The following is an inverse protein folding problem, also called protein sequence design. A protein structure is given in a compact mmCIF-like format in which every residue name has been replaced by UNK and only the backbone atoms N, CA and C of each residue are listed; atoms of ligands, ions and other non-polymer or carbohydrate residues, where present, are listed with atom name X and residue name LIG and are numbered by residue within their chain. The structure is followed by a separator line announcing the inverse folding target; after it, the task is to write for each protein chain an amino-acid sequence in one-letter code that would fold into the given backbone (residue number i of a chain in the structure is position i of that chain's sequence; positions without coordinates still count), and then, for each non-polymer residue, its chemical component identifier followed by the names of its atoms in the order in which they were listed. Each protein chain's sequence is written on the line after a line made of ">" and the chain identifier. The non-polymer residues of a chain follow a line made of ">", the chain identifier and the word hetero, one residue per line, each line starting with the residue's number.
data_IF_427378572987
#
_entry.id   IF_427378572987
#
_cell.length_a   1.000
_cell.length_b   1.000
_cell.length_c   1.000
_cell.angle_alpha   90.00
_cell.angle_beta   90.00
_cell.angle_gamma   90.00
#
_symmetry.space_group_name_H-M   'P 1'
#
loop_
_entity.id
_entity.type
_entity.pdbx_description
1 polymer ?
#
# COMPACT_ATOMS: atom_id res chain seq x y z
N UNK A 1 48.08 3.37 23.31
CA UNK A 1 46.95 3.68 23.13
C UNK A 1 46.27 5.36 23.75
N UNK A 2 45.39 5.98 22.51
CA UNK A 2 44.67 5.84 21.97
C UNK A 2 45.24 6.97 20.75
N UNK A 3 45.22 7.16 19.49
CA UNK A 3 44.59 7.52 18.45
C UNK A 3 43.53 8.66 18.16
N UNK A 4 43.50 9.99 18.53
CA UNK A 4 42.94 11.17 17.62
C UNK A 4 42.47 11.41 16.10
N UNK A 5 41.38 10.89 15.82
CA UNK A 5 41.23 10.65 14.22
C UNK A 5 39.69 11.16 14.47
N UNK A 6 39.68 12.11 14.88
CA UNK A 6 37.80 12.52 14.22
C UNK A 6 37.47 14.10 14.04
N UNK A 7 38.63 14.74 13.06
CA UNK A 7 38.15 16.04 12.02
C UNK A 7 37.60 15.73 11.10
N UNK A 8 36.28 15.23 10.59
CA UNK A 8 35.97 14.83 9.26
C UNK A 8 34.71 14.83 9.53
N UNK A 9 34.30 15.85 9.58
CA UNK A 9 32.79 15.94 9.19
C UNK A 9 32.62 17.25 8.45
N UNK A 10 32.64 17.75 7.13
CA UNK A 10 32.29 18.86 5.95
C UNK A 10 30.90 19.50 7.15
N UNK A 11 30.93 20.67 7.54
CA UNK A 11 30.17 21.32 7.64
C UNK A 11 29.46 21.70 6.41
N UNK A 12 28.23 21.63 6.09
CA UNK A 12 27.43 21.49 4.71
C UNK A 12 27.06 22.96 5.17
N UNK A 13 27.07 23.98 5.42
CA UNK A 13 26.27 25.22 5.62
C UNK A 13 25.51 25.97 4.34
N UNK A 14 24.78 24.73 4.30
CA UNK A 14 23.71 24.86 3.17
C UNK A 14 22.36 25.75 3.62
N UNK A 15 22.41 26.71 3.72
CA UNK A 15 21.13 27.46 3.95
C UNK A 15 20.41 27.62 3.61
N UNK A 16 19.59 26.48 3.29
CA UNK A 16 17.96 26.22 2.71
C UNK A 16 17.14 26.98 2.89
N UNK A 17 17.34 27.79 1.79
CA UNK A 17 15.91 28.54 1.95
C UNK A 17 14.64 27.80 1.57
N UNK A 18 14.89 26.85 2.10
CA UNK A 18 13.37 25.97 1.37
C UNK A 18 12.44 26.34 3.06
N UNK A 19 11.05 27.32 2.10
CA UNK A 19 9.94 27.85 2.45
C UNK A 19 9.48 26.34 3.49
N UNK A 20 9.44 26.78 5.00
CA UNK A 20 8.50 25.88 5.85
C UNK A 20 7.12 25.98 5.43
N UNK A 21 6.89 25.19 4.43
CA UNK A 21 5.73 24.83 3.70
C UNK A 21 5.50 23.33 4.28
N UNK A 22 4.13 24.23 5.74
CA UNK A 22 3.96 23.22 6.79
C UNK A 22 2.87 22.20 6.19
N UNK A 23 3.49 20.96 5.86
CA UNK A 23 3.51 19.68 4.98
C UNK A 23 1.73 19.00 5.33
N UNK A 24 1.82 19.25 6.79
CA UNK A 24 0.39 18.92 7.77
C UNK A 24 -1.02 19.42 7.16
N UNK A 25 -0.92 20.93 7.29
CA UNK A 25 -1.59 21.34 7.10
C UNK A 25 -2.26 21.53 5.66
N UNK A 26 -1.37 21.78 4.30
CA UNK A 26 -1.71 21.32 3.16
C UNK A 26 -2.02 19.84 3.29
N UNK A 27 -1.91 18.90 3.83
CA UNK A 27 -2.16 18.18 3.75
C UNK A 27 -3.76 17.57 4.25
N UNK A 28 -4.14 18.12 5.07
CA UNK A 28 -5.83 18.10 5.64
C UNK A 28 -6.03 18.96 5.08
N UNK A 29 -6.33 19.70 4.08
CA UNK A 29 -7.21 20.49 3.33
C UNK A 29 -6.92 20.08 1.58
N UNK A 30 -6.35 19.42 1.57
CA UNK A 30 -5.99 18.71 0.42
C UNK A 30 -7.22 17.11 0.45
N UNK A 31 -6.70 16.57 1.29
CA UNK A 31 -8.06 15.41 1.36
C UNK A 31 -9.26 15.41 1.79
N UNK A 32 -9.65 17.53 1.97
CA UNK A 32 -10.85 17.79 2.20
C UNK A 32 -11.52 18.20 0.93
N UNK A 33 -10.57 18.58 0.19
CA UNK A 33 -10.81 19.08 -0.98
C UNK A 33 -10.93 17.65 -2.13
N UNK A 34 -10.13 17.17 -1.88
CA UNK A 34 -10.33 15.69 -2.79
C UNK A 34 -11.70 15.21 -2.70
N UNK A 35 -12.58 15.04 -1.11
CA UNK A 35 -13.65 14.36 -0.76
C UNK A 35 -14.72 15.03 -1.51
N UNK A 36 -14.54 16.63 -1.33
CA UNK A 36 -15.58 17.21 -1.82
C UNK A 36 -15.32 17.59 -3.50
N UNK A 37 -14.57 17.69 -4.16
CA UNK A 37 -14.44 17.26 -5.49
C UNK A 37 -15.35 15.85 -6.21
N UNK A 38 -15.08 15.21 -5.32
CA UNK A 38 -15.14 13.71 -5.86
C UNK A 38 -16.67 13.30 -5.60
N UNK A 39 -17.26 14.47 -4.88
CA UNK A 39 -18.58 13.95 -4.39
C UNK A 39 -19.76 15.08 -4.93
N UNK A 40 -20.90 14.05 -5.60
CA UNK A 40 -22.16 14.40 -6.88
C UNK A 40 -22.80 15.92 -6.44
N UNK A 41 -22.56 16.45 -4.64
CA UNK A 41 -22.85 17.19 -4.45
C UNK A 41 -22.56 18.56 -4.59
N UNK A 42 -21.17 18.91 -4.96
CA UNK A 42 -20.35 19.97 -5.98
C UNK A 42 -20.94 20.35 -6.88
N UNK A 43 -21.24 19.57 -7.65
CA UNK A 43 -21.85 20.01 -8.65
C UNK A 43 -23.36 20.45 -8.41
N UNK A 44 -24.02 20.10 -8.12
CA UNK A 44 -25.56 20.31 -7.47
C UNK A 44 -25.27 21.76 -6.82
N UNK A 45 -24.23 22.16 -6.23
CA UNK A 45 -23.91 23.30 -5.11
C UNK A 45 -23.98 24.37 -6.35
N UNK A 46 -22.94 23.86 -7.40
CA UNK A 46 -22.10 24.98 -8.75
C UNK A 46 -23.56 25.50 -9.67
N UNK A 47 -24.61 24.33 -10.06
CA UNK A 47 -25.61 24.17 -10.48
C UNK A 47 -26.32 25.16 -10.18
N UNK A 48 -26.78 25.01 -8.77
CA UNK A 48 -27.38 26.00 -8.35
C UNK A 48 -26.70 27.48 -8.12
N UNK A 49 -25.77 28.04 -7.75
CA UNK A 49 -25.26 29.08 -7.71
C UNK A 49 -25.31 29.39 -9.23
N UNK A 50 -25.02 29.16 -9.93
CA UNK A 50 -25.07 29.42 -11.28
C UNK A 50 -26.30 29.97 -11.58
N UNK A 51 -26.66 29.18 -11.86
CA UNK A 51 -28.48 29.14 -11.93
C UNK A 51 -29.46 30.29 -11.08
N UNK A 52 -29.32 30.30 -9.58
CA UNK A 52 -29.30 31.59 -8.86
C UNK A 52 -28.93 32.77 -9.45
N UNK A 53 -27.77 33.06 -9.81
CA UNK A 53 -27.29 33.95 -10.54
C UNK A 53 -27.74 34.57 -11.66
N UNK A 54 -28.08 33.76 -12.72
CA UNK A 54 -28.21 33.86 -13.65
C UNK A 54 -29.67 34.55 -13.33
N UNK A 55 -30.73 33.54 -12.93
CA UNK A 55 -31.91 34.25 -12.58
C UNK A 55 -32.66 35.05 -12.03
N UNK A 56 -31.36 35.69 -11.01
CA UNK A 56 -31.16 37.10 -10.27
C UNK A 56 -30.89 38.14 -11.13
N UNK A 57 -29.88 37.61 -11.91
CA UNK A 57 -29.76 39.06 -12.97
C UNK A 57 -30.75 39.29 -14.22
N UNK A 58 -31.58 38.11 -14.78
CA UNK A 58 -32.63 38.32 -15.72
C UNK A 58 -33.80 38.74 -14.88
N UNK A 59 -34.25 38.27 -13.80
CA UNK A 59 -35.80 38.79 -13.09
C UNK A 59 -35.48 39.73 -12.39
N UNK A 60 -34.26 40.12 -11.98
CA UNK A 60 -33.67 41.86 -11.17
C UNK A 60 -34.36 43.11 -12.31
N UNK A 61 -35.26 44.03 -11.58
CA UNK A 61 -35.30 45.51 -11.70
C UNK A 61 -33.94 46.39 -12.92
N UNK A 62 -33.89 46.52 -14.11
CA UNK A 62 -33.02 47.46 -14.79
C UNK A 62 -31.73 47.93 -14.23
N UNK A 63 -32.54 48.88 -12.75
CA UNK A 63 -31.79 49.13 -11.64
C UNK A 63 -31.14 48.69 -10.46
N UNK A 64 -31.34 47.25 -10.28
CA UNK A 64 -30.53 46.27 -9.47
C UNK A 64 -29.55 44.88 -10.13
N UNK A 65 -29.79 45.16 -11.82
CA UNK A 65 -29.00 43.90 -12.54
C UNK A 65 -27.18 44.52 -12.39
N UNK A 66 -26.88 43.71 -11.43
CA UNK A 66 -25.04 44.01 -11.07
C UNK A 66 -24.56 43.21 -12.42
N UNK A 67 -24.99 42.22 -13.23
CA UNK A 67 -24.14 41.35 -14.35
C UNK A 67 -25.37 41.26 -15.26
N UNK A 68 -25.32 42.04 -16.10
CA UNK A 68 -25.89 42.38 -17.24
C UNK A 68 -25.42 41.21 -18.63
N UNK A 69 -26.33 40.42 -19.31
CA UNK A 69 -26.14 40.15 -20.27
C UNK A 69 -24.71 40.63 -21.16
N UNK A 70 -24.04 40.10 -21.71
CA UNK A 70 -23.48 38.77 -21.23
C UNK A 70 -22.46 37.91 -19.76
N UNK A 71 -22.99 38.48 -18.72
CA UNK A 71 -22.47 37.95 -17.40
C UNK A 71 -21.09 38.11 -17.66
N UNK A 72 -20.57 39.24 -17.92
CA UNK A 72 -18.67 39.43 -16.87
C UNK A 72 -18.41 39.29 -15.78
N UNK A 73 -19.23 39.23 -14.67
CA UNK A 73 -18.79 39.18 -13.68
C UNK A 73 -18.50 37.89 -13.44
N UNK A 74 -19.85 36.69 -13.84
CA UNK A 74 -20.07 35.56 -13.68
C UNK A 74 -18.72 34.59 -14.42
N UNK A 75 -18.60 35.53 -15.55
CA UNK A 75 -17.47 34.93 -16.30
C UNK A 75 -15.56 35.19 -15.48
N UNK A 76 -15.68 36.68 -15.41
CA UNK A 76 -14.52 36.24 -14.69
C UNK A 76 -13.90 35.65 -13.27
N UNK A 77 -15.37 35.36 -12.60
CA UNK A 77 -15.43 34.54 -11.41
C UNK A 77 -15.15 33.23 -11.78
N UNK A 78 -16.08 32.58 -12.89
CA UNK A 78 -15.25 30.86 -13.50
C UNK A 78 -14.01 30.48 -13.80
N UNK A 79 -13.28 31.73 -14.71
CA UNK A 79 -12.47 31.88 -14.89
C UNK A 79 -11.33 31.69 -14.01
N UNK A 80 -11.36 32.71 -12.94
CA UNK A 80 -10.31 32.83 -12.21
C UNK A 80 -10.27 31.79 -11.05
N UNK A 81 -11.50 30.93 -10.95
CA UNK A 81 -12.06 29.67 -9.93
C UNK A 81 -11.00 28.55 -11.20
N UNK A 82 -11.34 28.46 -12.07
CA UNK A 82 -10.38 27.30 -12.85
C UNK A 82 -8.89 27.80 -12.85
N UNK A 83 -8.52 29.49 -12.86
CA UNK A 83 -7.02 29.21 -12.57
C UNK A 83 -6.19 28.49 -11.60
N UNK A 84 -7.05 29.20 -10.25
CA UNK A 84 -6.64 28.48 -9.34
C UNK A 84 -6.70 27.12 -8.73
N UNK A 85 -7.47 26.41 -8.88
CA UNK A 85 -8.39 25.09 -9.27
C UNK A 85 -7.10 24.03 -9.81
N UNK A 86 -6.47 24.70 -10.89
CA UNK A 86 -5.37 23.92 -11.74
C UNK A 86 -4.12 23.62 -10.69
N UNK A 87 -3.68 25.01 -9.92
CA UNK A 87 -2.01 24.46 -8.71
C UNK A 87 -2.94 23.57 -7.94
N UNK A 88 -4.10 23.98 -7.17
CA UNK A 88 -4.02 23.00 -6.32
C UNK A 88 -4.21 21.31 -6.42
N UNK A 89 -4.98 20.75 -8.18
CA UNK A 89 -5.26 19.78 -8.07
C UNK A 89 -3.75 19.30 -8.41
N UNK A 90 -2.71 20.34 -9.05
CA UNK A 90 -1.62 19.61 -9.02
C UNK A 90 -0.66 19.20 -7.86
N UNK A 91 -0.97 20.10 -6.83
CA UNK A 91 -0.39 19.82 -5.26
C UNK A 91 -1.16 18.35 -4.68
N UNK A 92 -2.10 18.57 -4.81
CA UNK A 92 -2.99 17.20 -4.55
C UNK A 92 -2.74 16.03 -5.22
N UNK A 93 -2.18 16.05 -6.52
CA UNK A 93 -2.03 14.93 -7.27
C UNK A 93 -0.59 15.10 -7.03
N UNK A 94 0.57 15.18 -7.00
CA UNK A 94 1.76 15.31 -6.23
C UNK A 94 1.71 14.53 -4.93
N UNK A 95 0.90 14.88 -3.97
CA UNK A 95 0.78 13.70 -2.70
C UNK A 95 0.30 12.59 -3.00
N UNK A 96 -0.69 12.50 -3.74
CA UNK A 96 -1.40 11.11 -3.95
C UNK A 96 -0.15 10.34 -4.81
N UNK A 97 0.37 10.92 -5.46
CA UNK A 97 2.05 9.89 -6.09
C UNK A 97 2.92 9.77 -5.31
N UNK A 98 3.07 10.59 -4.40
CA UNK A 98 4.36 10.09 -3.37
C UNK A 98 3.75 9.47 -2.49
N UNK A 99 2.54 8.90 -1.71
CA UNK A 99 1.75 8.27 -1.05
C UNK A 99 2.20 6.67 -2.40
N UNK A 100 1.53 6.72 -3.65
CA UNK A 100 1.38 5.82 -4.06
C UNK A 100 2.69 5.08 -4.18
N UNK A 101 3.70 6.03 -4.27
CA UNK A 101 5.00 5.28 -4.55
C UNK A 101 5.51 4.77 -3.13
N UNK A 102 5.18 5.27 -2.06
CA UNK A 102 6.17 4.92 -0.69
C UNK A 102 4.91 3.16 -0.67
N UNK A 103 3.62 3.19 -1.03
CA UNK A 103 2.54 2.04 -1.04
C UNK A 103 3.58 1.07 -1.67
N UNK A 104 3.63 1.56 -2.98
CA UNK A 104 4.13 0.46 -4.30
C UNK A 104 5.89 -0.01 -3.83
N UNK A 105 7.09 0.71 -2.83
CA UNK A 105 8.17 0.34 -1.93
C UNK A 105 7.79 -0.47 -1.57
N UNK A 106 7.06 -0.04 -0.26
CA UNK A 106 6.67 -1.45 0.34
C UNK A 106 5.82 -2.75 0.31
N UNK A 107 5.10 -2.50 -1.36
CA UNK A 107 4.80 -3.64 -1.64
C UNK A 107 5.86 -4.63 -2.22
N UNK A 108 6.76 -3.80 -2.76
CA UNK A 108 7.74 -4.37 -3.23
C UNK A 108 8.86 -5.38 -2.17
N UNK A 109 8.94 -4.72 -1.30
CA UNK A 109 9.87 -4.97 -0.04
C UNK A 109 9.37 -6.63 0.54
N UNK A 110 7.57 -6.24 0.90
CA UNK A 110 6.60 -7.27 1.16
C UNK A 110 7.26 -8.36 0.07
N UNK A 111 6.99 -8.40 -1.45
CA UNK A 111 7.25 -9.53 -2.02
C UNK A 111 8.30 -9.97 -2.54
N UNK A 112 9.61 -9.15 -2.17
CA UNK A 112 10.89 -9.73 -1.88
C UNK A 112 11.02 -10.53 -0.54
N UNK A 113 10.64 -10.50 0.31
CA UNK A 113 10.39 -11.39 1.27
C UNK A 113 9.37 -12.71 1.42
N UNK A 114 8.15 -12.52 0.71
CA UNK A 114 7.68 -13.54 0.20
C UNK A 114 8.21 -14.59 -0.63
N UNK A 115 8.81 -14.47 -1.62
CA UNK A 115 9.80 -14.67 -2.21
C UNK A 115 10.80 -15.51 -1.44
N UNK A 116 11.38 -15.22 -0.36
CA UNK A 116 12.33 -15.62 0.17
C UNK A 116 11.98 -16.68 1.00
N UNK A 117 10.97 -16.56 1.51
CA UNK A 117 10.43 -17.11 2.80
C UNK A 117 9.37 -18.69 1.79
N UNK A 118 9.19 -18.51 0.57
CA UNK A 118 8.76 -19.46 -0.04
C UNK A 118 9.75 -20.02 -0.72
N UNK A 119 10.92 -19.94 -1.10
CA UNK A 119 11.50 -20.51 -0.98
C UNK A 119 12.72 -21.09 -0.02
N UNK A 120 12.61 -20.49 1.49
CA UNK A 120 13.11 -21.20 2.25
C UNK A 120 12.20 -22.40 2.99
N UNK A 121 11.28 -22.13 2.77
CA UNK A 121 9.89 -23.35 3.25
C UNK A 121 10.01 -24.63 1.80
N UNK A 122 10.23 -24.06 0.60
CA UNK A 122 10.54 -25.23 -0.31
C UNK A 122 12.01 -25.88 -0.02
N UNK A 123 12.74 -25.30 0.12
CA UNK A 123 14.00 -26.11 0.51
C UNK A 123 13.98 -26.83 1.85
N UNK A 124 13.01 -26.31 2.70
CA UNK A 124 12.91 -27.44 3.64
C UNK A 124 11.67 -28.16 3.79
N UNK A 125 10.37 -28.13 2.77
CA UNK A 125 9.81 -29.52 2.58
C UNK A 125 11.11 -30.23 1.74
N UNK A 126 11.81 -29.64 0.91
CA UNK A 126 12.44 -30.90 -0.16
C UNK A 126 13.66 -31.24 1.10
N UNK A 127 13.74 -31.04 2.34
CA UNK A 127 14.37 -31.48 2.85
C UNK A 127 14.14 -32.62 3.85
N UNK A 128 12.91 -32.66 4.56
CA UNK A 128 12.19 -32.93 5.22
C UNK A 128 11.10 -34.07 3.57
N UNK A 129 11.38 -34.00 2.77
CA UNK A 129 10.59 -35.54 1.83
C UNK A 129 11.75 -36.09 1.35
N UNK A 130 12.86 -35.51 1.27
CA UNK A 130 14.03 -37.22 1.19
C UNK A 130 14.11 -37.67 2.77
N UNK A 131 14.56 -36.75 4.43
CA UNK A 131 14.37 -37.80 5.31
C UNK A 131 13.14 -38.70 5.47
N UNK A 132 11.88 -38.19 5.23
CA UNK A 132 10.58 -38.77 5.35
C UNK A 132 10.83 -40.00 4.18
N UNK A 133 11.58 -40.01 3.01
CA UNK A 133 11.44 -40.84 1.84
C UNK A 133 12.28 -41.92 2.32
N UNK A 134 13.47 -41.71 3.58
CA UNK A 134 14.51 -42.85 3.66
C UNK A 134 14.07 -43.59 4.92
N UNK A 135 12.95 -42.92 5.54
CA UNK A 135 12.51 -43.81 6.81
C UNK A 135 11.13 -44.23 6.27
N UNK A 136 10.71 -44.14 4.98
CA UNK A 136 9.45 -44.87 4.47
C UNK A 136 9.97 -45.63 3.21
N UNK A 137 11.06 -46.04 3.01
CA UNK A 137 11.67 -46.84 2.17
C UNK A 137 10.86 -48.47 2.41
N UNK A 138 10.43 -48.68 1.11
CA UNK A 138 10.09 -50.13 1.02
C UNK A 138 11.15 -51.13 1.68
N UNK A 139 12.50 -50.81 1.46
CA UNK A 139 13.60 -51.95 2.27
C UNK A 139 13.42 -51.96 3.74
N UNK A 140 13.25 -50.75 4.33
CA UNK A 140 13.60 -50.58 5.93
C UNK A 140 11.70 -51.26 6.32
N UNK A 141 10.56 -50.97 5.69
CA UNK A 141 9.51 -51.51 6.20
C UNK A 141 9.46 -53.19 6.02
N UNK A 142 10.74 -53.55 4.73
CA UNK A 142 10.65 -54.95 4.36
C UNK A 142 11.61 -55.29 5.17
N UNK A 143 12.49 -55.02 6.13
CA UNK A 143 13.62 -55.00 7.10
C UNK A 143 13.05 -55.16 8.32
N UNK A 144 11.75 -54.32 8.89
CA UNK A 144 11.15 -54.34 10.12
C UNK A 144 10.21 -55.57 10.16
N UNK A 145 9.24 -55.59 8.81
CA UNK A 145 8.89 -57.16 8.12
C UNK A 145 9.20 -58.00 8.68
N UNK A 146 10.15 -58.22 7.92
CA UNK A 146 10.86 -59.77 7.57
C UNK A 146 11.89 -59.66 9.41
N UNK A 147 12.47 -58.92 10.15
CA UNK A 147 12.45 -59.23 11.75
C UNK A 147 11.42 -59.20 12.75
N UNK A 148 10.41 -58.75 12.56
CA UNK A 148 9.24 -59.48 13.55
C UNK A 148 8.76 -60.94 12.84
N UNK A 149 8.89 -61.06 11.84
CA UNK A 149 8.63 -62.58 11.22
C UNK A 149 9.62 -63.75 11.53
N UNK A 150 11.00 -63.07 11.80
CA UNK A 150 11.73 -63.68 12.45
C UNK A 150 11.89 -64.26 13.80
N UNK A 151 11.36 -63.39 14.45
CA UNK A 151 11.13 -63.25 15.82
C UNK A 151 10.05 -64.05 16.16
N UNK A 152 8.71 -63.78 15.62
CA UNK A 152 8.01 -64.77 16.10
C UNK A 152 8.01 -65.80 15.99
N UNK A 153 8.61 -66.29 14.31
CA UNK A 153 9.46 -67.49 14.29
C UNK A 153 10.16 -68.68 15.28
N UNK A 154 11.14 -67.64 15.65
CA UNK A 154 11.97 -67.93 16.72
C UNK A 154 10.78 -68.41 18.43
N UNK A 155 9.87 -67.52 18.22
CA UNK A 155 8.90 -67.62 19.45
C UNK A 155 7.87 -68.79 19.76
N UNK A 156 7.56 -69.33 18.20
CA UNK A 156 6.79 -70.27 18.18
C UNK A 156 8.11 -71.62 18.33
N UNK A 157 8.60 -71.76 17.85
CA UNK A 157 10.03 -72.66 17.75
C UNK A 157 10.45 -72.75 19.17
N UNK A 158 10.77 -71.54 19.98
CA UNK A 158 11.19 -72.08 21.39
C UNK A 158 9.83 -72.51 22.37
N UNK A 159 8.80 -72.35 21.78
CA UNK A 159 7.61 -72.96 22.24
C UNK A 159 7.44 -74.84 22.30
N UNK A 160 8.37 -75.60 22.02
CA UNK A 160 8.39 -77.05 21.80
C UNK A 160 6.59 -77.23 22.99
N UNK A 161 5.95 -78.00 22.05
CA UNK A 161 4.60 -78.38 23.28
C UNK A 161 4.35 -78.74 24.65
N UNK A 162 4.32 -78.34 25.38
CA UNK A 162 3.96 -78.20 26.62
C UNK A 162 2.43 -78.43 26.89
N UNK A 163 2.19 -79.44 27.04
CA UNK A 163 0.75 -80.13 27.18
C UNK A 163 0.15 -80.81 25.88
N UNK A 164 0.07 -82.16 26.02
CA UNK A 164 -0.45 -82.92 26.32
C UNK A 164 -0.96 -84.12 25.94
#
# INVERSE_FOLDING_TARGET
>A
MARNNQLDTPRETRRSLRPNFDPETFGRLSENFARFLGTARFLVYMTFFVGFWVLWNTLAPMSMRWDTYPFIFLTLILSLQASYAAPLILLAQNRQADRDRIQLNEDRARNDRSIADTEYLTRELASLRISLGEVATRDFMRSEMAELLEEMIKELRSKPQSNS
#
